data_IF_096012026045
#
_entry.id   IF_096012026045
#
_cell.length_a   1.000
_cell.length_b   1.000
_cell.length_c   1.000
_cell.angle_alpha   90.00
_cell.angle_beta   90.00
_cell.angle_gamma   90.00
#
_symmetry.space_group_name_H-M   'P 1'
#
loop_
_entity.id
_entity.type
_entity.pdbx_description
1 polymer ?
#
# COMPACT_ATOMS: atom_id res chain seq x y z
N UNK A 1 -22.82 28.04 -21.18
CA UNK A 1 -21.86 27.27 -22.18
C UNK A 1 -20.30 28.60 -21.63
N UNK A 2 -19.30 27.63 -20.76
CA UNK A 2 -18.12 28.67 -21.06
C UNK A 2 -17.42 27.31 -21.12
N UNK A 3 -16.16 28.36 -22.27
CA UNK A 3 -15.34 27.75 -23.27
C UNK A 3 -14.41 26.96 -22.84
N UNK A 4 -13.70 26.00 -23.19
CA UNK A 4 -12.16 25.34 -23.23
C UNK A 4 -11.01 25.82 -23.42
N UNK A 5 -10.61 26.33 -22.35
CA UNK A 5 -8.82 26.08 -22.81
C UNK A 5 -7.99 25.56 -22.27
N UNK A 6 -7.88 24.43 -22.25
CA UNK A 6 -6.06 23.68 -22.11
C UNK A 6 -5.40 23.63 -23.56
N UNK A 7 -4.81 24.57 -23.45
CA UNK A 7 -3.60 24.71 -24.34
C UNK A 7 -2.53 23.52 -23.81
N UNK A 8 -1.80 22.47 -24.18
CA UNK A 8 -0.80 21.91 -23.50
C UNK A 8 -0.14 21.15 -24.94
N UNK A 9 1.14 21.59 -25.03
CA UNK A 9 2.05 21.29 -25.78
C UNK A 9 2.55 19.80 -25.56
N UNK A 10 2.71 19.52 -27.39
CA UNK A 10 3.37 18.26 -27.65
C UNK A 10 4.76 17.84 -26.94
N UNK A 11 4.53 16.80 -26.52
CA UNK A 11 6.06 16.33 -25.60
C UNK A 11 5.16 15.15 -24.74
N UNK A 12 5.25 14.25 -25.38
CA UNK A 12 5.19 12.93 -25.05
C UNK A 12 4.50 12.67 -23.30
N UNK A 13 3.12 13.60 -23.24
CA UNK A 13 2.75 13.59 -21.91
C UNK A 13 1.66 12.38 -21.90
N UNK A 14 2.02 11.54 -20.85
CA UNK A 14 0.95 10.45 -20.08
C UNK A 14 -0.43 11.43 -19.47
N UNK A 15 -1.35 11.24 -19.85
CA UNK A 15 -2.98 11.87 -19.71
C UNK A 15 -3.44 11.01 -18.89
N UNK A 16 -3.63 11.63 -17.42
CA UNK A 16 -4.54 10.99 -16.14
C UNK A 16 -5.76 11.32 -15.62
N UNK A 17 -6.70 10.65 -15.63
CA UNK A 17 -7.79 10.99 -15.52
C UNK A 17 -7.89 10.31 -14.24
N UNK A 18 -8.69 10.62 -12.97
CA UNK A 18 -9.34 10.27 -11.93
C UNK A 18 -10.83 9.24 -12.35
N UNK A 19 -10.80 8.54 -12.25
CA UNK A 19 -11.30 7.37 -13.13
C UNK A 19 -11.98 6.70 -11.49
N UNK A 20 -13.37 6.69 -11.25
CA UNK A 20 -14.01 4.99 -10.16
C UNK A 20 -14.13 4.03 -11.27
N UNK A 21 -13.06 3.58 -10.19
CA UNK A 21 -13.09 1.87 -10.87
C UNK A 21 -14.01 0.64 -10.08
N UNK A 22 -14.87 0.67 -10.79
CA UNK A 22 -16.19 -0.24 -10.13
C UNK A 22 -15.79 -2.04 -10.53
N UNK A 23 -16.17 -2.81 -9.49
CA UNK A 23 -15.74 -4.05 -10.00
C UNK A 23 -15.60 -4.40 -11.76
N UNK A 24 -17.10 -4.32 -12.19
CA UNK A 24 -17.01 -4.27 -13.73
C UNK A 24 -15.71 -3.59 -14.10
N UNK A 25 -15.65 -2.61 -14.03
CA UNK A 25 -13.91 -1.90 -14.94
C UNK A 25 -12.48 -3.01 -14.57
N UNK A 26 -12.83 -3.20 -13.48
CA UNK A 26 -11.71 -3.86 -12.46
C UNK A 26 -11.59 -4.93 -13.28
N UNK A 27 -12.65 -5.86 -13.29
CA UNK A 27 -12.43 -6.76 -14.53
C UNK A 27 -12.54 -7.23 -15.96
N UNK A 28 -12.63 -5.83 -16.68
CA UNK A 28 -12.39 -5.51 -18.04
C UNK A 28 -11.21 -5.07 -18.27
N UNK A 29 -9.84 -4.22 -16.76
CA UNK A 29 -8.55 -4.04 -17.24
C UNK A 29 -7.75 -5.44 -16.64
N UNK A 30 -8.30 -6.60 -15.75
CA UNK A 30 -7.50 -7.47 -15.90
C UNK A 30 -7.47 -8.25 -16.83
N UNK A 31 -8.91 -8.28 -17.71
CA UNK A 31 -8.95 -9.25 -19.59
C UNK A 31 -7.75 -8.29 -20.46
N UNK A 32 -7.33 -7.39 -20.00
CA UNK A 32 -6.13 -6.61 -20.99
C UNK A 32 -4.72 -6.90 -20.41
N UNK A 33 -4.41 -7.62 -19.35
CA UNK A 33 -2.86 -8.07 -18.46
C UNK A 33 -2.34 -8.20 -19.85
N UNK A 34 -1.05 -7.73 -19.46
CA UNK A 34 0.16 -8.39 -20.33
C UNK A 34 0.44 -9.88 -20.17
N UNK A 35 1.16 -10.34 -21.17
CA UNK A 35 1.37 -11.78 -20.93
C UNK A 35 2.74 -11.91 -19.84
N UNK A 36 2.81 -12.70 -19.32
CA UNK A 36 3.71 -13.09 -18.48
C UNK A 36 3.84 -11.91 -17.54
N UNK A 37 2.41 -11.42 -17.04
CA UNK A 37 2.74 -10.38 -15.84
C UNK A 37 3.26 -11.36 -14.22
N UNK A 38 3.80 -10.71 -13.28
CA UNK A 38 3.59 -11.87 -12.28
C UNK A 38 2.57 -11.72 -11.17
N UNK A 39 2.87 -13.42 -10.73
CA UNK A 39 1.67 -13.61 -9.96
C UNK A 39 1.30 -13.11 -9.01
N UNK A 40 0.10 -12.97 -9.04
CA UNK A 40 -0.69 -12.37 -7.86
C UNK A 40 -0.39 -13.06 -6.40
N UNK A 41 0.33 -12.25 -5.73
CA UNK A 41 0.77 -12.84 -4.02
C UNK A 41 -0.58 -12.49 -3.20
N UNK A 42 -1.02 -13.50 -2.59
CA UNK A 42 -2.34 -13.57 -1.50
C UNK A 42 -2.05 -12.57 -0.71
N UNK A 43 -0.79 -12.51 -0.41
CA UNK A 43 -0.35 -11.67 1.20
C UNK A 43 -0.37 -10.31 0.91
N UNK A 44 0.03 -9.52 -0.27
CA UNK A 44 -0.21 -8.39 -0.42
C UNK A 44 -1.44 -7.97 -1.32
N UNK A 45 -2.37 -8.83 -1.80
CA UNK A 45 -4.13 -9.26 -2.15
C UNK A 45 -5.15 -8.69 -0.83
N UNK A 46 -4.69 -9.82 -0.03
CA UNK A 46 -5.16 -9.74 1.58
C UNK A 46 -5.47 -7.99 2.30
N UNK A 47 -4.12 -7.35 1.94
CA UNK A 47 -3.63 -6.50 3.08
C UNK A 47 -4.51 -4.83 2.29
N UNK A 48 -4.30 -5.34 0.61
CA UNK A 48 -4.86 -4.14 -0.03
C UNK A 48 -6.50 -4.26 0.15
N UNK A 49 -6.91 -5.24 0.55
CA UNK A 49 -8.27 -5.38 0.50
C UNK A 49 -8.78 -5.13 1.75
N UNK A 50 -8.50 -5.14 3.22
CA UNK A 50 -8.10 -4.48 5.02
C UNK A 50 -8.12 -3.28 4.31
N UNK A 51 -6.84 -2.50 3.85
CA UNK A 51 -7.31 -0.69 3.24
C UNK A 51 -8.05 -0.98 2.96
N UNK A 52 -8.99 -1.18 1.80
CA UNK A 52 -10.09 -1.00 1.17
C UNK A 52 -11.62 -1.18 2.07
N UNK A 53 -11.40 -1.76 3.03
CA UNK A 53 -12.82 -2.00 4.01
C UNK A 53 -12.53 -1.03 4.65
N UNK A 54 -11.71 -0.38 4.82
CA UNK A 54 -11.42 0.98 5.85
C UNK A 54 -11.70 2.29 5.11
N UNK A 55 -11.78 2.48 3.98
CA UNK A 55 -12.03 3.45 2.97
C UNK A 55 -10.61 4.02 2.65
N UNK A 56 -9.44 3.65 2.90
CA UNK A 56 -8.63 4.55 2.26
C UNK A 56 -8.18 4.55 1.40
N UNK A 57 -8.25 4.12 0.38
CA UNK A 57 -8.29 4.42 -1.10
C UNK A 57 -9.15 5.17 -1.53
N UNK A 58 -10.23 6.11 -0.57
CA UNK A 58 -10.93 7.21 -1.32
C UNK A 58 -10.32 8.77 -0.63
N UNK A 59 -9.12 8.28 0.66
CA UNK A 59 -8.35 9.22 0.65
C UNK A 59 -7.18 10.02 -0.24
N UNK A 60 -7.16 9.70 -1.67
CA UNK A 60 -6.32 10.28 -2.16
C UNK A 60 -4.81 9.89 -2.29
N UNK A 61 -4.59 8.52 -2.17
CA UNK A 61 -3.41 7.97 -2.10
C UNK A 61 -2.17 8.40 -3.22
N UNK A 62 -2.59 8.46 -4.01
CA UNK A 62 -2.15 9.32 -5.19
C UNK A 62 -1.56 7.57 -6.13
N UNK A 63 -2.53 6.43 -5.42
CA UNK A 63 -1.96 5.64 -6.62
C UNK A 63 -2.41 4.87 -8.25
N UNK A 64 -1.96 4.61 -8.92
CA UNK A 64 -2.75 4.44 -10.28
C UNK A 64 -2.41 3.65 -10.68
N UNK A 65 -3.61 3.30 -11.96
CA UNK A 65 -3.40 2.50 -12.50
C UNK A 65 -2.66 2.52 -14.10
N UNK A 66 -1.83 1.60 -14.37
CA UNK A 66 -1.24 2.18 -15.91
C UNK A 66 -1.18 1.05 -16.90
N UNK A 67 -1.68 1.59 -17.91
CA UNK A 67 -1.53 0.90 -19.34
C UNK A 67 -0.37 1.19 -20.32
N UNK A 68 0.48 0.40 -20.77
CA UNK A 68 1.18 0.82 -22.44
C UNK A 68 0.61 1.18 -23.37
N UNK A 69 1.29 1.12 -24.51
CA UNK A 69 0.93 1.69 -25.74
C UNK A 69 -0.03 1.34 -26.15
N UNK A 70 -0.15 -0.06 -26.22
CA UNK A 70 -1.06 -1.04 -26.52
C UNK A 70 -2.13 -1.38 -25.89
N UNK A 71 -2.65 -0.64 -24.76
CA UNK A 71 -3.81 -0.46 -23.73
C UNK A 71 -3.51 -1.95 -22.84
N UNK A 72 -2.75 -2.38 -22.99
CA UNK A 72 -2.38 -3.49 -21.57
C UNK A 72 -1.99 -3.05 -20.30
N UNK A 73 -2.67 -3.88 -19.21
CA UNK A 73 -2.49 -3.78 -17.99
C UNK A 73 -1.11 -3.94 -17.99
N UNK A 74 -0.40 -2.69 -17.34
CA UNK A 74 1.12 -2.95 -16.91
C UNK A 74 1.30 -3.05 -15.64
N UNK A 75 0.41 -2.39 -14.46
CA UNK A 75 0.37 -2.12 -13.08
C UNK A 75 -0.93 -1.34 -12.55
N UNK A 76 -1.10 -2.00 -11.42
CA UNK A 76 -2.20 -1.86 -10.59
C UNK A 76 -3.23 -3.21 -11.01
N UNK A 77 -3.16 -4.02 -11.02
CA UNK A 77 -3.26 -5.60 -11.15
C UNK A 77 -4.12 -5.70 -9.71
N UNK A 78 -3.02 -5.64 -8.47
CA UNK A 78 -3.56 -5.82 -7.54
C UNK A 78 -4.24 -5.21 -6.56
N UNK A 79 -4.79 -3.41 -7.34
CA UNK A 79 -5.65 -2.72 -7.52
C UNK A 79 -7.04 -2.95 -7.89
N UNK A 80 -7.10 -3.93 -8.79
CA UNK A 80 -8.10 -4.53 -9.76
C UNK A 80 -8.72 -5.44 -9.02
N UNK A 81 -7.72 -6.33 -8.88
CA UNK A 81 -7.79 -7.98 -7.78
C UNK A 81 -8.74 -7.20 -6.87
N UNK A 82 -8.56 -6.42 -6.17
CA UNK A 82 -9.09 -6.43 -4.67
C UNK A 82 -9.88 -5.65 -5.16
N UNK A 83 -10.64 -4.53 -6.33
CA UNK A 83 -12.32 -3.82 -6.60
C UNK A 83 -12.77 -5.18 -6.63
N UNK A 84 -12.31 -5.89 -7.87
CA UNK A 84 -12.98 -7.15 -8.22
C UNK A 84 -13.44 -8.19 -7.03
N UNK A 85 -12.60 -8.01 -5.80
CA UNK A 85 -12.71 -9.09 -5.18
C UNK A 85 -13.47 -8.61 -3.45
N UNK A 86 -13.08 -7.30 -3.09
CA UNK A 86 -14.31 -6.96 -2.30
C UNK A 86 -15.28 -6.18 -2.59
N UNK A 87 -15.85 -6.16 -4.02
CA UNK A 87 -16.69 -4.92 -4.25
C UNK A 87 -16.83 -3.94 -4.22
N UNK A 88 -15.79 -3.59 -3.84
CA UNK A 88 -15.58 -2.01 -3.22
C UNK A 88 -15.09 -0.96 -4.82
N UNK A 89 -15.43 -0.16 -4.88
CA UNK A 89 -15.28 1.16 -5.85
C UNK A 89 -13.81 1.57 -5.42
N UNK A 90 -13.33 2.07 -6.14
CA UNK A 90 -12.21 3.07 -5.60
C UNK A 90 -11.81 3.83 -6.36
N UNK A 91 -11.24 5.66 -6.14
CA UNK A 91 -10.83 6.40 -7.38
C UNK A 91 -9.88 6.54 -7.32
N UNK A 92 -9.17 6.31 -8.86
CA UNK A 92 -7.15 6.15 -8.99
C UNK A 92 -7.02 7.29 -10.18
N UNK A 93 -6.34 7.29 -10.12
CA UNK A 93 -5.67 8.20 -11.30
C UNK A 93 -5.38 6.95 -12.37
N UNK A 94 -5.49 6.62 -13.97
CA UNK A 94 -5.39 6.00 -14.61
C UNK A 94 -4.85 7.06 -15.96
N UNK A 95 -3.67 5.77 -15.51
CA UNK A 95 -2.40 6.79 -16.67
C UNK A 95 -1.63 5.71 -17.99
N UNK A 96 -2.42 6.58 -18.66
CA UNK A 96 -2.39 5.74 -20.56
C UNK A 96 -0.68 6.17 -21.05
N UNK A 97 -0.81 5.07 -21.95
CA UNK A 97 0.83 5.24 -22.93
C UNK A 97 2.08 5.28 -22.57
N UNK A 98 1.80 4.39 -21.00
CA UNK A 98 3.22 4.31 -20.60
C UNK A 98 4.12 3.86 -21.24
N UNK A 99 5.77 3.88 -21.57
CA UNK A 99 6.26 3.47 -21.99
C UNK A 99 6.16 2.08 -21.76
N UNK A 100 6.51 0.78 -22.67
CA UNK A 100 6.41 -0.64 -22.33
C UNK A 100 7.60 -1.33 -21.39
N UNK A 101 8.82 -0.32 -21.33
CA UNK A 101 9.82 -0.33 -20.55
C UNK A 101 9.92 -0.26 -19.41
N UNK A 102 8.67 0.87 -19.14
CA UNK A 102 8.69 1.17 -17.89
C UNK A 102 8.27 0.25 -15.90
N UNK A 103 7.58 -0.82 -17.38
CA UNK A 103 7.11 -1.54 -15.78
C UNK A 103 8.20 -2.58 -15.61
N UNK A 104 9.54 -2.44 -15.97
CA UNK A 104 10.74 -2.98 -15.25
C UNK A 104 11.38 -2.11 -13.96
N UNK A 105 11.07 -0.74 -14.17
CA UNK A 105 11.50 -0.16 -13.08
C UNK A 105 10.59 0.62 -11.97
N UNK A 106 9.28 0.01 -12.29
CA UNK A 106 7.80 0.13 -11.48
C UNK A 106 8.45 -0.84 -9.94
N UNK A 107 7.86 -0.07 -9.10
CA UNK A 107 8.21 -0.84 -7.80
C UNK A 107 9.95 -0.93 -7.77
N UNK A 108 10.93 -0.82 -8.23
CA UNK A 108 12.40 -0.74 -8.19
C UNK A 108 12.96 -0.05 -6.88
N UNK A 109 12.13 0.72 -6.04
CA UNK A 109 12.12 1.62 -4.73
C UNK A 109 12.12 0.86 -3.78
N UNK A 110 13.03 1.41 -2.87
CA UNK A 110 12.85 0.49 -1.57
C UNK A 110 12.03 0.08 -0.92
N UNK A 111 10.99 -0.48 0.25
CA UNK A 111 9.66 -1.09 0.60
C UNK A 111 9.69 0.20 1.43
N UNK A 112 9.08 1.26 1.38
CA UNK A 112 8.54 2.33 2.88
C UNK A 112 8.19 1.40 3.79
N UNK A 113 8.98 0.95 5.01
CA UNK A 113 8.32 0.52 6.33
C UNK A 113 7.84 0.90 7.39
N UNK A 114 6.85 0.64 8.23
CA UNK A 114 5.91 1.52 9.12
C UNK A 114 6.71 1.90 9.83
N UNK A 115 7.76 1.78 10.26
CA UNK A 115 9.02 2.81 11.17
C UNK A 115 9.62 3.80 10.21
N UNK A 116 9.45 3.57 8.79
CA UNK A 116 9.60 5.17 7.77
C UNK A 116 8.47 6.02 7.71
N UNK A 117 7.33 6.04 8.34
CA UNK A 117 6.38 6.65 8.19
C UNK A 117 5.83 6.79 10.11
N UNK A 118 6.24 6.19 10.66
CA UNK A 118 6.62 6.77 11.85
C UNK A 118 7.39 7.79 12.36
N UNK A 119 8.53 7.43 11.74
CA UNK A 119 9.62 8.48 11.65
C UNK A 119 8.91 9.95 11.12
N UNK A 120 8.94 9.98 9.81
CA UNK A 120 7.95 11.06 8.85
C UNK A 120 6.86 11.96 9.78
N UNK A 121 6.51 11.17 11.09
CA UNK A 121 5.16 11.76 11.62
C UNK A 121 6.12 12.21 13.22
N UNK A 122 7.28 12.40 13.22
CA UNK A 122 8.13 12.77 14.13
C UNK A 122 8.34 11.70 15.43
N UNK A 123 7.92 10.45 15.55
CA UNK A 123 7.53 9.62 16.40
C UNK A 123 9.66 9.29 16.95
N UNK A 124 9.91 9.42 17.82
CA UNK A 124 11.51 9.11 18.18
C UNK A 124 11.83 7.39 18.13
N UNK A 125 11.01 6.67 18.51
CA UNK A 125 12.02 5.33 18.70
C UNK A 125 10.75 4.90 17.37
N UNK A 126 10.70 5.12 16.26
CA UNK A 126 9.92 4.36 15.33
C UNK A 126 9.65 3.27 14.49
N UNK A 127 11.09 2.32 14.99
CA UNK A 127 11.51 0.94 14.90
C UNK A 127 10.91 0.40 15.51
N UNK A 128 11.27 0.66 17.01
CA UNK A 128 11.40 -0.11 18.01
C UNK A 128 9.02 0.03 18.32
N UNK A 129 8.77 1.34 18.29
CA UNK A 129 7.20 1.47 18.38
C UNK A 129 6.39 0.61 17.03
N UNK A 130 7.09 0.51 15.79
CA UNK A 130 6.29 -0.27 14.92
C UNK A 130 6.29 -1.55 15.37
N UNK A 131 7.77 -2.45 15.74
CA UNK A 131 7.95 -3.56 16.46
C UNK A 131 6.91 -3.91 17.14
N UNK A 132 6.79 -2.91 18.22
CA UNK A 132 5.54 -3.66 19.64
C UNK A 132 4.08 -3.19 18.89
N UNK A 133 3.98 -2.35 17.84
CA UNK A 133 2.64 -2.74 17.48
C UNK A 133 2.19 -3.69 16.72
N UNK A 134 3.31 -3.86 16.00
CA UNK A 134 3.32 -5.39 14.81
C UNK A 134 2.77 -6.34 16.04
N UNK A 135 3.89 -6.53 17.15
CA UNK A 135 3.43 -7.68 18.25
C UNK A 135 2.21 -7.44 18.57
N UNK A 136 1.47 -6.02 19.12
CA UNK A 136 0.00 -6.11 19.62
C UNK A 136 -0.95 -6.75 18.70
N UNK A 137 -0.75 -5.86 16.91
CA UNK A 137 -1.60 -6.75 15.95
C UNK A 137 -1.80 -8.58 16.17
N UNK A 138 -0.93 -8.47 16.03
CA UNK A 138 -0.36 -10.00 16.01
C UNK A 138 -1.10 -11.05 17.06
N UNK A 139 -0.97 -10.40 18.62
CA UNK A 139 -1.29 -10.98 19.51
C UNK A 139 -3.34 -10.73 19.19
N UNK A 140 -3.98 -9.15 19.20
CA UNK A 140 -5.05 -9.37 18.91
C UNK A 140 -5.63 -10.12 17.90
N UNK A 141 -5.08 -10.44 16.67
CA UNK A 141 -5.32 -11.10 15.92
C UNK A 141 -5.61 -12.70 15.81
N UNK A 142 -4.64 -13.41 16.65
CA UNK A 142 -4.19 -14.41 17.04
C UNK A 142 -3.22 -15.31 16.17
N UNK A 143 -2.55 -14.68 15.69
CA UNK A 143 -1.16 -15.00 14.57
C UNK A 143 0.28 -14.73 15.50
N UNK A 144 0.42 -14.94 16.67
CA UNK A 144 1.74 -14.20 16.98
C UNK A 144 2.75 -15.95 16.70
N UNK A 145 2.44 -16.99 16.40
CA UNK A 145 3.15 -17.99 15.63
C UNK A 145 3.68 -18.12 14.24
N UNK A 146 2.71 -17.23 13.19
CA UNK A 146 2.72 -16.56 12.19
C UNK A 146 3.77 -15.48 11.47
N UNK A 147 4.85 -15.98 10.75
CA UNK A 147 6.12 -15.20 9.65
C UNK A 147 5.20 -14.58 8.66
N UNK A 148 3.96 -14.85 8.24
CA UNK A 148 3.47 -14.01 7.02
C UNK A 148 2.52 -13.06 7.33
N UNK A 149 1.70 -13.00 8.57
CA UNK A 149 1.07 -12.00 8.35
C UNK A 149 1.51 -10.65 9.50
N UNK A 150 1.49 -9.41 8.83
CA UNK A 150 2.16 -8.40 9.32
C UNK A 150 0.55 -7.01 9.04
N UNK A 151 0.52 -6.29 9.91
CA UNK A 151 -0.49 -5.21 9.84
C UNK A 151 -0.43 -4.33 8.76
N UNK A 152 -0.93 -3.95 8.24
CA UNK A 152 -1.02 -3.21 7.01
C UNK A 152 -0.41 -1.63 7.61
N UNK A 153 0.31 -0.63 7.82
CA UNK A 153 0.62 0.90 8.10
C UNK A 153 -0.48 1.77 8.47
N UNK A 154 -2.03 1.29 8.16
CA UNK A 154 -3.32 1.91 8.84
C UNK A 154 -3.60 1.32 10.16
N UNK A 155 -3.47 -0.08 9.70
CA UNK A 155 -3.42 -1.06 11.11
C UNK A 155 -2.38 -0.68 12.64
N UNK A 156 -1.28 -0.56 12.15
CA UNK A 156 -0.35 0.19 12.67
C UNK A 156 -0.93 2.01 13.04
N UNK A 157 -1.26 2.50 12.55
CA UNK A 157 -1.82 3.52 13.03
C UNK A 157 -2.99 3.72 14.12
N UNK A 158 -3.91 3.04 13.65
CA UNK A 158 -5.23 2.83 14.27
C UNK A 158 -5.12 2.28 15.70
N UNK A 159 -3.99 1.27 15.89
CA UNK A 159 -3.64 0.83 17.08
C UNK A 159 -2.48 1.88 17.74
N UNK A 160 -1.95 2.49 17.63
CA UNK A 160 -1.00 3.49 17.78
C UNK A 160 -2.25 4.80 18.57
N UNK A 161 -3.05 4.74 17.81
CA UNK A 161 -4.05 5.78 17.71
C UNK A 161 -4.71 5.31 19.38
N UNK A 162 -5.48 3.77 19.65
CA UNK A 162 -5.92 2.79 20.15
C UNK A 162 -5.26 2.70 21.60
N UNK A 163 -4.04 2.60 21.55
CA UNK A 163 -2.87 2.16 22.98
C UNK A 163 -1.67 3.34 22.79
N UNK A 164 -2.20 4.53 23.02
CA UNK A 164 -0.89 5.93 23.11
C UNK A 164 0.18 5.38 24.05
N UNK A 165 -0.42 4.51 24.99
CA UNK A 165 0.42 4.03 26.10
C UNK A 165 1.97 3.19 25.62
N UNK A 166 1.96 2.55 24.24
CA UNK A 166 2.86 1.77 23.90
C UNK A 166 4.21 3.02 24.16
N UNK A 167 4.53 4.35 23.57
CA UNK A 167 5.09 5.06 23.51
C UNK A 167 5.91 4.92 24.84
N UNK A 168 5.48 5.22 26.06
CA UNK A 168 5.85 5.11 26.74
C UNK A 168 6.68 3.60 27.19
N UNK A 169 5.93 2.20 27.13
CA UNK A 169 6.34 1.20 27.21
C UNK A 169 7.69 0.88 26.24
N UNK A 170 7.79 1.21 25.27
CA UNK A 170 9.10 1.22 24.43
C UNK A 170 9.67 2.24 24.72
N UNK A 171 9.88 3.18 25.48
CA UNK A 171 11.23 3.72 26.18
C UNK A 171 11.16 3.32 26.85
N UNK A 172 10.56 2.91 28.42
CA UNK A 172 10.99 1.87 29.85
C UNK A 172 11.38 0.84 29.25
N UNK A 173 10.91 -0.20 27.80
CA UNK A 173 11.71 -1.44 27.50
C UNK A 173 13.17 -0.91 27.10
N UNK A 174 13.49 0.12 26.52
CA UNK A 174 14.70 0.67 25.54
C UNK A 174 15.61 0.82 27.16
N UNK A 175 15.36 1.11 27.50
CA UNK A 175 15.95 1.92 29.22
C UNK A 175 16.30 -0.03 29.57
N UNK A 176 15.67 -0.73 30.30
CA UNK A 176 15.80 -1.57 30.52
C UNK A 176 16.27 -2.72 29.55
N UNK A 177 16.89 -2.51 27.99
CA UNK A 177 17.38 -3.38 27.22
C UNK A 177 18.41 -3.82 27.50
N UNK A 178 19.71 -3.60 28.40
CA UNK A 178 20.62 -3.26 28.69
C UNK A 178 20.72 -4.18 29.56
N UNK A 179 20.01 -4.29 30.58
CA UNK A 179 19.44 -5.56 31.71
C UNK A 179 18.70 -6.76 31.39
N UNK A 180 18.35 -6.87 30.33
CA UNK A 180 17.80 -8.19 30.06
C UNK A 180 18.58 -8.94 29.13
N UNK A 181 19.03 -9.97 29.82
CA UNK A 181 19.80 -11.22 28.52
C UNK A 181 19.41 -11.21 27.47
N UNK A 182 19.93 -11.29 25.93
CA UNK A 182 19.12 -10.90 25.05
C UNK A 182 19.71 -12.91 24.68
N UNK A 183 18.93 -13.43 24.73
CA UNK A 183 19.46 -14.91 24.03
C UNK A 183 20.28 -14.70 22.67
N UNK A 184 21.26 -14.98 22.56
CA UNK A 184 22.82 -14.19 21.29
C UNK A 184 21.83 -15.44 20.31
N UNK A 185 21.41 -14.57 18.84
CA UNK A 185 20.42 -15.54 17.90
C UNK A 185 21.74 -16.46 17.57
N UNK A 186 21.74 -17.72 17.85
CA UNK A 186 21.98 -19.01 17.48
C UNK A 186 22.47 -19.06 15.95
#
# INVERSE_FOLDING_TARGET
>A
MKSNKYNINHGESSDSLPIEITPEIAQLFLDTQITGQRPIKLKNLKRLMRSAGKGMWNAGNGETIKFNQDLELIDGQHRCFMVAKTETSIFVLVVVFCNPKAFLIIDAGAPKVAADKLRVMGHKSAFTTAAALSLLWRYLYHCLGGNDDTPSHEEVWDLLSQHPGIEESVKVARECSHIMPHPKAA
#
